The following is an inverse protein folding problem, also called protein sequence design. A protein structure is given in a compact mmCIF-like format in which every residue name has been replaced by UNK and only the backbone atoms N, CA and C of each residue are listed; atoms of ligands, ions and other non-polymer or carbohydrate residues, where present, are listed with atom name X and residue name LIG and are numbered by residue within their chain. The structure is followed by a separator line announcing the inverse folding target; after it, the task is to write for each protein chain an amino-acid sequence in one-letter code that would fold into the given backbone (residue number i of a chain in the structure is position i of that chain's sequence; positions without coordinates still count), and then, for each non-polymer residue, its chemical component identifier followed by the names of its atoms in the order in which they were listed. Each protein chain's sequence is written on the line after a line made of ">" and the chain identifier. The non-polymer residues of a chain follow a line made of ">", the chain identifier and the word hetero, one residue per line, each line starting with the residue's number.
data_IF_269160623773
#
_entry.id   IF_269160623773
#
_cell.length_a   1.000
_cell.length_b   1.000
_cell.length_c   1.000
_cell.angle_alpha   90.00
_cell.angle_beta   90.00
_cell.angle_gamma   90.00
#
_symmetry.space_group_name_H-M   'P 1'
#
loop_
_entity.id
_entity.type
_entity.pdbx_description
1 polymer ?
#
# COMPACT_ATOMS: atom_id res chain seq x y z
N UNK A 1 -16.05 24.18 -4.63
CA UNK A 1 -15.61 23.22 -5.19
C UNK A 1 -15.36 21.85 -5.34
N UNK A 2 -16.06 20.81 -6.92
CA UNK A 2 -16.31 19.63 -6.78
C UNK A 2 -14.59 19.04 -6.95
N UNK A 3 -14.21 18.11 -5.69
CA UNK A 3 -13.28 17.36 -5.47
C UNK A 3 -13.17 16.34 -7.00
N UNK A 4 -12.18 16.62 -7.58
CA UNK A 4 -12.44 15.44 -8.87
C UNK A 4 -11.65 14.16 -8.11
N UNK A 5 -12.85 13.41 -7.39
CA UNK A 5 -12.28 11.82 -7.22
C UNK A 5 -11.28 11.18 -7.99
N UNK A 6 -9.97 10.82 -7.61
CA UNK A 6 -9.12 10.39 -8.44
C UNK A 6 -9.33 8.90 -8.57
N UNK A 7 -9.42 8.68 -9.92
CA UNK A 7 -9.91 7.51 -10.17
C UNK A 7 -9.00 6.79 -10.66
N UNK A 8 -8.28 5.68 -9.74
CA UNK A 8 -7.43 5.05 -10.21
C UNK A 8 -7.66 3.46 -11.05
N UNK A 9 -7.05 3.08 -11.83
CA UNK A 9 -7.20 1.56 -13.01
C UNK A 9 -6.59 0.79 -12.38
N UNK A 10 -7.53 -0.22 -12.22
CA UNK A 10 -6.65 -1.88 -11.96
C UNK A 10 -5.94 -2.03 -12.93
N UNK A 11 -4.31 -2.65 -12.98
CA UNK A 11 -3.35 -3.21 -13.84
C UNK A 11 -3.96 -4.45 -14.35
N UNK A 12 -4.83 -4.99 -13.66
CA UNK A 12 -5.14 -6.56 -13.57
C UNK A 12 -6.14 -6.94 -14.38
N UNK A 13 -7.07 -6.37 -13.43
CA UNK A 13 -8.82 -6.39 -14.37
C UNK A 13 -9.10 -5.36 -14.76
N UNK A 14 -8.43 -3.87 -15.21
CA UNK A 14 -9.02 -2.88 -15.93
C UNK A 14 -10.18 -2.23 -15.68
N UNK A 15 -10.63 -2.69 -14.52
CA UNK A 15 -11.77 -1.57 -13.54
C UNK A 15 -10.99 -0.85 -13.57
N UNK A 16 -11.63 0.02 -12.73
CA UNK A 16 -11.64 1.08 -11.58
C UNK A 16 -11.59 0.69 -10.00
N UNK A 17 -10.46 0.96 -9.57
CA UNK A 17 -10.42 0.97 -8.14
C UNK A 17 -11.03 2.09 -6.99
N UNK A 18 -11.61 2.09 -6.93
CA UNK A 18 -12.61 3.04 -6.04
C UNK A 18 -11.94 3.20 -4.57
N UNK A 19 -11.83 4.53 -4.31
CA UNK A 19 -11.48 4.45 -2.96
C UNK A 19 -12.53 5.20 -1.74
N UNK A 20 -13.91 4.94 -2.68
CA UNK A 20 -14.95 5.24 -1.55
C UNK A 20 -15.46 3.56 -1.43
N UNK A 21 -15.76 3.23 -2.63
CA UNK A 21 -16.25 1.78 -2.50
C UNK A 21 -15.34 0.80 -2.50
N UNK A 22 -14.03 0.63 -1.40
CA UNK A 22 -13.19 -0.31 -1.06
C UNK A 22 -13.68 -2.10 -1.22
N UNK A 23 -13.56 -2.75 -2.22
CA UNK A 23 -13.78 -4.13 -1.87
C UNK A 23 -12.67 -4.68 -0.89
N UNK A 24 -11.51 -4.35 -0.79
CA UNK A 24 -10.57 -4.65 0.64
C UNK A 24 -10.40 -3.44 1.30
N UNK A 25 -10.06 -3.26 2.67
CA UNK A 25 -10.05 -1.97 3.38
C UNK A 25 -8.59 -1.87 2.70
N UNK A 26 -7.63 -2.69 2.01
CA UNK A 26 -6.32 -2.32 1.68
C UNK A 26 -6.49 -1.88 0.11
N UNK A 27 -7.55 -1.04 -0.55
CA UNK A 27 -7.45 -0.72 -1.68
C UNK A 27 -7.22 0.45 -1.51
N UNK A 28 -7.30 1.03 -2.58
CA UNK A 28 -6.30 0.68 -3.68
C UNK A 28 -4.75 0.17 -3.36
N UNK A 29 -4.17 -0.95 -4.19
CA UNK A 29 -2.78 -1.14 -3.66
C UNK A 29 -2.11 -0.90 -4.38
N UNK A 30 -1.12 -0.49 -3.95
CA UNK A 30 -0.35 0.16 -5.44
C UNK A 30 0.96 -0.91 -5.57
N UNK A 31 1.84 -1.27 -6.58
CA UNK A 31 1.99 -2.01 -7.76
C UNK A 31 3.50 -1.49 -7.96
N UNK A 32 4.84 -1.84 -7.03
CA UNK A 32 5.54 -0.89 -7.94
C UNK A 32 6.88 -2.67 -8.96
N UNK A 33 6.85 -1.65 -9.78
CA UNK A 33 7.67 -2.76 -11.17
C UNK A 33 8.69 -2.06 -10.86
N UNK A 34 10.03 -2.66 -10.45
CA UNK A 34 11.56 -2.58 -10.55
C UNK A 34 12.29 -3.47 -11.58
N UNK A 35 12.73 -2.95 -12.40
CA UNK A 35 13.44 -3.38 -13.61
C UNK A 35 15.35 -2.92 -13.19
N UNK A 36 16.11 -4.40 -13.30
CA UNK A 36 17.24 -3.84 -13.40
C UNK A 36 17.46 -3.97 -11.67
N UNK A 37 16.96 -4.71 -11.30
CA UNK A 37 16.92 -4.78 -9.41
C UNK A 37 18.36 -4.87 -8.37
N UNK A 38 18.89 -5.64 -9.84
CA UNK A 38 20.36 -5.97 -9.52
C UNK A 38 21.76 -4.74 -9.70
N UNK A 39 21.02 -4.12 -10.39
CA UNK A 39 21.94 -2.50 -10.54
C UNK A 39 22.06 -1.51 -9.69
N UNK A 40 22.69 -0.26 -9.47
CA UNK A 40 22.52 0.68 -8.74
C UNK A 40 21.25 1.40 -9.15
N UNK A 41 20.73 2.30 -8.07
CA UNK A 41 19.16 2.69 -8.06
C UNK A 41 19.04 3.54 -8.88
N UNK A 42 20.34 4.32 -9.73
CA UNK A 42 19.99 5.49 -10.43
C UNK A 42 19.79 4.83 -11.89
N UNK A 43 20.15 3.34 -12.17
CA UNK A 43 20.30 2.75 -13.25
C UNK A 43 18.85 1.61 -13.71
N UNK A 44 18.22 1.91 -12.33
CA UNK A 44 16.74 0.79 -12.25
C UNK A 44 15.68 1.33 -12.91
N UNK A 45 14.61 1.19 -13.24
CA UNK A 45 13.54 1.07 -13.61
C UNK A 45 12.38 1.07 -12.88
N UNK A 46 11.83 2.36 -12.57
CA UNK A 46 10.70 2.00 -11.67
C UNK A 46 9.46 2.29 -12.18
N UNK A 47 8.38 1.50 -12.25
CA UNK A 47 6.89 2.11 -12.28
C UNK A 47 6.08 1.47 -11.58
N UNK A 48 5.71 2.90 -10.93
CA UNK A 48 4.02 2.14 -10.00
C UNK A 48 2.82 2.09 -10.61
N UNK A 49 1.66 1.33 -10.68
CA UNK A 49 0.43 0.61 -11.19
C UNK A 49 -0.14 0.55 -9.86
N UNK A 50 -1.15 0.75 -10.01
CA UNK A 50 -2.49 0.24 -8.94
C UNK A 50 -3.47 -1.31 -9.14
N UNK A 51 -3.88 -1.35 -8.29
CA UNK A 51 -4.72 -2.74 -8.65
C UNK A 51 -5.72 -2.88 -7.18
N UNK A 52 -6.93 -3.48 -7.66
CA UNK A 52 -7.49 -4.23 -6.30
C UNK A 52 -6.59 -5.31 -5.26
N UNK A 53 -6.46 -5.27 -4.15
CA UNK A 53 -5.89 -6.35 -3.33
C UNK A 53 -6.29 -7.35 -3.68
N UNK A 54 -7.54 -7.97 -4.06
CA UNK A 54 -8.10 -9.55 -3.86
C UNK A 54 -7.56 -9.51 -5.49
N UNK A 55 -7.31 -8.76 -6.72
CA UNK A 55 -7.06 -8.89 -7.98
C UNK A 55 -5.63 -9.22 -7.96
N UNK A 56 -4.87 -8.79 -6.77
CA UNK A 56 -3.50 -9.40 -6.96
C UNK A 56 -3.10 -10.22 -6.23
N UNK A 57 -3.80 -10.45 -5.18
CA UNK A 57 -3.60 -11.71 -4.10
C UNK A 57 -3.95 -13.05 -5.29
N UNK A 58 -4.80 -13.20 -5.93
CA UNK A 58 -4.96 -14.05 -6.92
C UNK A 58 -3.93 -14.24 -8.05
N UNK A 59 -3.08 -13.18 -8.43
CA UNK A 59 -2.19 -13.25 -9.20
C UNK A 59 -0.96 -13.89 -8.20
N UNK A 60 -0.34 -13.45 -7.43
CA UNK A 60 0.46 -14.30 -6.58
C UNK A 60 0.41 -15.18 -6.23
N UNK A 61 -0.98 -15.80 -6.04
CA UNK A 61 -1.43 -17.47 -5.12
C UNK A 61 -1.27 -17.64 -3.93
N UNK A 62 -1.59 -16.84 -3.43
CA UNK A 62 -1.72 -16.73 -1.88
C UNK A 62 -1.16 -17.74 -1.57
N UNK A 63 -0.12 -17.63 -1.26
CA UNK A 63 0.70 -19.00 -0.46
C UNK A 63 1.12 -18.52 1.01
N UNK A 64 0.67 -17.68 1.70
CA UNK A 64 0.80 -17.18 2.98
C UNK A 64 2.04 -16.61 3.11
N UNK A 65 3.13 -15.99 2.12
CA UNK A 65 3.38 -15.06 2.07
C UNK A 65 3.27 -13.29 2.10
N UNK A 66 2.40 -13.50 1.90
CA UNK A 66 1.72 -12.24 2.39
C UNK A 66 1.65 -11.64 3.89
N UNK A 67 2.45 -11.10 4.19
CA UNK A 67 2.66 -10.95 5.55
C UNK A 67 2.19 -9.25 6.08
N UNK A 68 1.64 -8.75 4.98
CA UNK A 68 0.50 -7.66 5.39
C UNK A 68 -0.72 -8.32 5.65
N UNK A 69 -1.11 -8.85 5.31
CA UNK A 69 -2.54 -9.58 6.07
C UNK A 69 -2.32 -10.16 7.75
N UNK A 70 -0.79 -10.45 8.41
CA UNK A 70 -0.71 -10.76 9.23
C UNK A 70 -0.82 -9.15 10.68
N UNK A 71 -1.76 -10.07 11.81
CA UNK A 71 -2.63 -8.88 12.15
C UNK A 71 -0.89 -8.37 12.72
N UNK A 72 -0.52 -8.56 13.14
CA UNK A 72 1.44 -8.35 14.12
C UNK A 72 1.93 -8.17 13.50
N UNK A 73 2.00 -8.03 11.98
CA UNK A 73 3.15 -7.62 11.33
C UNK A 73 2.96 -6.06 10.88
N UNK A 74 4.56 -5.59 11.13
CA UNK A 74 4.28 -3.73 11.47
C UNK A 74 4.64 -3.31 9.58
N UNK A 75 3.93 -2.28 9.27
CA UNK A 75 3.55 -2.00 8.56
C UNK A 75 4.04 -0.52 8.58
N UNK A 76 4.62 0.16 7.47
CA UNK A 76 4.46 1.44 7.52
C UNK A 76 3.54 2.78 7.81
N UNK A 77 2.51 2.03 7.51
CA UNK A 77 1.07 2.46 7.89
C UNK A 77 0.61 2.36 9.13
N UNK A 78 1.01 1.35 10.12
CA UNK A 78 -0.10 1.21 11.52
C UNK A 78 1.38 1.44 12.08
N UNK A 79 2.49 1.96 12.31
CA UNK A 79 3.37 1.96 13.42
C UNK A 79 3.47 3.55 13.84
N UNK A 80 2.36 4.45 12.30
CA UNK A 80 2.72 5.52 13.32
C UNK A 80 1.38 5.94 14.46
N UNK A 81 0.46 4.94 14.80
CA UNK A 81 -0.18 5.12 15.99
C UNK A 81 -0.14 4.78 16.71
N UNK A 82 1.05 4.22 17.58
CA UNK A 82 1.05 3.07 18.72
C UNK A 82 1.85 3.99 19.68
N UNK A 83 2.57 5.03 19.16
CA UNK A 83 3.85 5.73 19.38
C UNK A 83 3.32 6.97 20.12
N UNK A 84 2.21 8.43 19.91
CA UNK A 84 1.73 9.00 20.24
C UNK A 84 0.69 9.10 21.48
N UNK A 85 0.62 8.15 22.30
CA UNK A 85 0.46 8.49 23.64
C UNK A 85 1.20 7.91 24.27
N UNK A 86 2.20 8.86 24.96
CA UNK A 86 3.18 8.86 26.44
C UNK A 86 4.11 9.72 26.26
N UNK A 87 3.90 11.09 27.00
CA UNK A 87 4.90 11.47 27.09
C UNK A 87 5.01 13.10 27.07
N UNK A 88 4.05 13.87 27.01
CA UNK A 88 4.13 15.34 27.24
C UNK A 88 4.18 16.04 28.65
N UNK A 89 4.66 15.23 29.67
CA UNK A 89 4.29 15.85 31.31
C UNK A 89 5.69 15.77 31.45
N UNK A 90 6.26 16.62 32.05
CA UNK A 90 7.25 17.14 33.48
C UNK A 90 9.10 17.26 32.66
N UNK A 91 9.54 18.19 32.17
CA UNK A 91 10.99 18.40 33.30
C UNK A 91 10.90 20.07 33.03
N UNK A 92 10.36 20.27 34.10
CA UNK A 92 10.49 22.06 34.76
C UNK A 92 11.21 21.61 36.38
N UNK A 93 12.59 21.51 35.99
CA UNK A 93 13.08 22.20 37.13
C UNK A 93 14.69 22.17 36.89
#
# INVERSE_FOLDING_TARGET
>A
MSEELVKYQCCICKETVSSEEKSSHLDPCALFVISHIDEPRDNQKEQEFFCHFECFRKVVNDDGELYIMEDDFPTTGEIAQEDLSDGDEEFLN
#
